data_IF_769065910681
#
_entry.id   IF_769065910681
#
_cell.length_a   1.000
_cell.length_b   1.000
_cell.length_c   1.000
_cell.angle_alpha   90.00
_cell.angle_beta   90.00
_cell.angle_gamma   90.00
#
_symmetry.space_group_name_H-M   'P 1'
#
loop_
_entity.id
_entity.type
_entity.pdbx_description
1 polymer ?
#
# COMPACT_ATOMS: atom_id res chain seq x y z
N UNK A 1 -7.43 -3.91 2.37
CA UNK A 1 -6.79 -4.79 1.46
C UNK A 1 -6.23 -5.94 2.21
N UNK A 2 -6.68 -7.08 1.89
CA UNK A 2 -5.64 -8.27 1.82
C UNK A 2 -5.18 -8.36 0.83
N UNK A 3 -3.36 -8.80 0.60
CA UNK A 3 -2.72 -8.78 -0.49
C UNK A 3 -1.83 -10.33 0.64
N UNK A 4 -3.08 -11.27 -0.11
CA UNK A 4 -2.11 -12.45 0.16
C UNK A 4 -0.93 -13.23 -0.64
N UNK A 5 0.11 -12.92 0.40
CA UNK A 5 1.59 -13.88 -0.60
C UNK A 5 1.07 -15.25 0.12
N UNK A 6 1.17 -16.47 -0.66
CA UNK A 6 1.81 -17.74 -0.29
C UNK A 6 3.15 -17.35 -0.13
N UNK A 7 3.32 -17.85 0.84
CA UNK A 7 4.98 -18.41 1.08
C UNK A 7 5.31 -18.60 0.43
N UNK A 8 6.40 -19.21 0.06
CA UNK A 8 8.01 -19.75 -0.40
C UNK A 8 8.77 -19.71 -0.04
N UNK A 9 9.42 -20.29 0.70
CA UNK A 9 10.92 -19.95 1.53
C UNK A 9 12.06 -20.31 0.12
N UNK A 10 12.38 -19.97 -0.86
CA UNK A 10 13.44 -20.38 -1.47
C UNK A 10 14.14 -19.73 -2.46
N UNK A 11 13.32 -18.65 -3.52
CA UNK A 11 14.07 -18.49 -4.52
C UNK A 11 14.04 -16.40 -4.46
N UNK A 12 14.77 -16.12 -4.79
CA UNK A 12 15.05 -14.71 -4.51
C UNK A 12 14.63 -13.61 -5.70
N UNK A 13 13.29 -14.01 -5.59
CA UNK A 13 12.79 -13.39 -6.91
C UNK A 13 11.38 -12.48 -5.89
N UNK A 14 10.90 -11.34 -5.58
CA UNK A 14 9.99 -10.79 -5.21
C UNK A 14 8.91 -11.23 -6.73
N UNK A 15 7.93 -12.18 -6.61
CA UNK A 15 7.14 -12.51 -7.29
C UNK A 15 5.95 -11.52 -6.54
N UNK A 16 5.77 -10.48 -7.65
CA UNK A 16 3.84 -9.89 -7.30
C UNK A 16 2.78 -11.20 -8.21
N UNK A 17 2.23 -10.66 -6.98
CA UNK A 17 0.80 -11.18 -6.98
C UNK A 17 -0.16 -10.64 -7.89
N UNK A 18 -0.83 -11.50 -9.00
CA UNK A 18 -1.78 -11.24 -10.19
C UNK A 18 -2.77 -10.22 -9.40
N UNK A 19 -2.96 -10.00 -8.06
CA UNK A 19 -3.86 -8.79 -7.54
C UNK A 19 -3.16 -7.61 -7.43
N UNK A 20 -1.74 -7.88 -7.03
CA UNK A 20 -0.66 -6.74 -6.99
C UNK A 20 -0.54 -5.64 -8.65
N UNK A 21 -0.49 -7.15 -9.37
CA UNK A 21 -0.09 -6.28 -10.92
C UNK A 21 -1.18 -5.20 -11.49
N UNK A 22 -2.35 -6.33 -11.21
CA UNK A 22 -3.83 -5.33 -11.44
C UNK A 22 -4.30 -4.38 -10.91
N UNK A 23 -3.95 -4.45 -9.88
CA UNK A 23 -4.08 -3.29 -8.57
C UNK A 23 -3.09 -1.89 -8.95
N UNK A 24 -1.99 -2.34 -9.26
CA UNK A 24 -0.79 -1.65 -9.77
C UNK A 24 -1.20 -0.90 -11.15
N UNK A 25 -1.46 -1.63 -11.76
CA UNK A 25 -1.81 -1.65 -13.41
C UNK A 25 -2.61 -0.74 -13.42
N UNK A 26 -3.86 -0.54 -13.00
CA UNK A 26 -5.28 0.63 -12.79
C UNK A 26 -4.80 1.16 -11.96
N UNK A 27 -4.19 1.35 -11.17
CA UNK A 27 -3.88 2.98 -10.15
C UNK A 27 -2.58 3.59 -11.41
N UNK A 28 -2.27 3.35 -12.45
CA UNK A 28 -1.20 3.60 -13.16
C UNK A 28 -2.26 3.71 -14.87
N UNK A 29 -3.09 3.21 -14.93
CA UNK A 29 -4.06 3.39 -16.05
C UNK A 29 -4.25 4.86 -16.38
N UNK A 30 -3.92 5.61 -17.68
CA UNK A 30 -4.42 6.53 -18.13
C UNK A 30 -3.96 7.84 -17.45
N UNK A 31 -2.75 7.33 -16.56
CA UNK A 31 -1.81 8.52 -16.41
C UNK A 31 -0.35 8.82 -16.23
N UNK A 32 0.30 9.96 -16.43
CA UNK A 32 1.74 10.10 -16.26
C UNK A 32 1.87 10.67 -14.83
N UNK A 33 2.88 9.81 -14.59
CA UNK A 33 3.77 9.98 -13.06
C UNK A 33 4.44 11.18 -13.11
N UNK A 34 4.19 12.18 -12.56
CA UNK A 34 4.75 13.43 -12.49
C UNK A 34 5.12 13.80 -10.90
N UNK A 35 4.11 14.01 -10.47
CA UNK A 35 4.56 14.01 -8.83
C UNK A 35 3.83 13.81 -7.82
N UNK A 36 3.98 13.27 -6.51
CA UNK A 36 3.02 12.64 -5.53
C UNK A 36 1.61 13.14 -5.91
N UNK A 37 0.50 14.23 -6.53
CA UNK A 37 -0.36 13.88 -6.97
C UNK A 37 -1.23 13.20 -7.91
N UNK A 38 -0.30 12.56 -8.76
CA UNK A 38 -0.44 11.31 -9.64
C UNK A 38 -1.11 10.22 -9.15
N UNK A 39 -0.22 9.80 -7.94
CA UNK A 39 -0.13 8.74 -7.03
C UNK A 39 -1.62 8.40 -6.69
N UNK A 40 -1.86 7.34 -6.09
CA UNK A 40 -3.22 6.21 -5.73
C UNK A 40 -2.81 5.75 -4.55
N UNK A 41 -3.98 6.18 -3.26
CA UNK A 41 -3.80 5.81 -1.71
C UNK A 41 -4.17 4.42 -1.89
N UNK A 42 -4.10 3.61 -1.14
CA UNK A 42 -4.12 2.33 -0.52
C UNK A 42 -4.49 2.53 0.87
N UNK A 43 -5.47 1.55 1.19
CA UNK A 43 -6.00 1.28 3.08
C UNK A 43 -4.99 1.28 3.85
N UNK A 44 -3.99 1.26 3.92
CA UNK A 44 -2.71 0.48 5.08
C UNK A 44 -2.47 2.12 5.82
N UNK A 45 -2.56 1.83 6.85
CA UNK A 45 -1.99 2.69 8.10
C UNK A 45 -1.73 2.86 9.32
N UNK A 46 -0.32 3.56 9.68
CA UNK A 46 -0.21 3.46 10.95
C UNK A 46 -1.40 4.33 11.72
N UNK A 47 -2.52 3.46 12.46
CA UNK A 47 -3.10 4.04 13.05
C UNK A 47 -3.59 5.13 14.69
N UNK A 48 -2.03 4.20 15.49
CA UNK A 48 -1.91 4.30 16.97
C UNK A 48 -0.42 5.07 16.93
N UNK A 49 0.53 5.31 16.40
CA UNK A 49 1.48 6.10 16.44
C UNK A 49 1.10 7.46 17.18
N UNK A 50 2.27 7.57 18.01
CA UNK A 50 3.50 6.87 18.47
C UNK A 50 3.45 5.36 18.95
N UNK A 51 2.01 4.90 20.09
CA UNK A 51 1.43 4.40 20.86
C UNK A 51 2.27 3.05 20.53
N UNK A 52 1.86 2.43 19.48
CA UNK A 52 2.09 1.35 18.45
C UNK A 52 2.83 1.72 17.02
N UNK A 53 3.78 1.05 16.60
CA UNK A 53 4.09 1.23 15.20
C UNK A 53 3.04 0.16 13.95
N UNK A 54 2.43 -0.25 14.70
CA UNK A 54 1.63 -1.53 13.55
C UNK A 54 0.88 -0.90 12.64
N UNK A 55 1.04 -1.56 11.63
CA UNK A 55 0.16 -1.14 9.98
C UNK A 55 -1.38 -1.99 10.27
N UNK A 56 -2.49 -1.35 9.93
CA UNK A 56 -3.83 -1.56 10.02
C UNK A 56 -4.61 -1.59 8.63
N UNK A 57 -5.01 -2.28 7.84
CA UNK A 57 -5.57 -1.63 6.46
C UNK A 57 -7.32 -1.00 7.64
N UNK A 58 -7.98 -0.14 6.57
CA UNK A 58 -8.52 0.41 6.85
C UNK A 58 -10.20 -0.35 7.44
N UNK A 59 -10.20 -1.52 6.54
CA UNK A 59 -11.56 -2.55 6.52
C UNK A 59 -11.41 -3.50 7.90
N UNK A 60 -10.49 -3.26 8.75
CA UNK A 60 -10.49 -3.65 9.79
C UNK A 60 -9.48 -5.28 9.62
N UNK A 61 -9.66 -5.53 8.31
CA UNK A 61 -8.57 -6.57 7.88
C UNK A 61 -7.06 -7.04 8.62
N UNK A 62 -6.90 -8.38 8.84
CA UNK A 62 -5.18 -8.44 9.43
C UNK A 62 -4.31 -8.13 7.97
N UNK A 63 -2.92 -7.32 8.63
CA UNK A 63 -2.26 -7.16 7.97
C UNK A 63 -1.58 -8.81 8.20
N UNK A 64 -1.39 -9.55 6.52
CA UNK A 64 -0.40 -10.50 6.59
C UNK A 64 0.67 -10.48 6.19
N UNK A 65 0.82 -9.70 5.18
CA UNK A 65 1.63 -9.11 4.22
C UNK A 65 1.83 -7.43 3.92
N UNK A 66 3.20 -7.45 3.72
CA UNK A 66 4.04 -5.93 3.49
C UNK A 66 4.94 -6.20 2.10
N UNK A 67 4.73 -5.53 1.17
CA UNK A 67 5.59 -5.03 0.01
C UNK A 67 6.33 -3.83 -0.02
N UNK A 68 7.06 -3.37 1.17
CA UNK A 68 7.76 -2.38 1.16
C UNK A 68 8.91 -2.02 0.06
N UNK A 69 9.13 -0.70 -0.45
CA UNK A 69 10.19 -0.56 -1.48
C UNK A 69 11.60 -0.61 -0.66
N UNK A 70 12.14 -0.69 -1.05
CA UNK A 70 13.48 -0.88 -0.67
C UNK A 70 13.57 0.59 0.12
N UNK A 71 14.51 0.45 1.27
CA UNK A 71 14.45 1.55 1.96
C UNK A 71 13.29 1.87 3.14
N UNK A 72 12.21 1.02 2.96
CA UNK A 72 10.76 1.81 3.76
C UNK A 72 10.67 0.63 4.00
N UNK A 73 9.65 0.72 5.50
CA UNK A 73 9.32 2.15 5.83
C UNK A 73 10.31 3.02 6.82
N UNK A 74 10.43 4.16 5.64
CA UNK A 74 11.44 5.03 6.50
C UNK A 74 10.90 6.09 7.66
N UNK A 75 9.79 6.36 7.42
CA UNK A 75 8.93 7.55 8.30
C UNK A 75 9.27 8.63 8.69
N UNK A 76 9.75 9.49 7.23
CA UNK A 76 10.71 10.28 7.35
C UNK A 76 9.76 11.66 7.93
N UNK A 77 10.14 12.10 9.61
CA UNK A 77 10.19 13.20 10.00
C UNK A 77 8.84 12.93 10.73
N UNK A 78 8.55 11.26 10.55
CA UNK A 78 7.45 10.79 11.94
C UNK A 78 6.04 10.86 11.93
N UNK A 79 5.82 11.77 10.18
CA UNK A 79 4.50 12.08 10.01
C UNK A 79 4.22 11.04 9.05
N UNK A 80 4.73 9.81 8.34
CA UNK A 80 4.25 9.75 7.31
C UNK A 80 3.42 7.89 7.36
N UNK A 81 2.14 8.29 7.75
CA UNK A 81 2.00 7.35 8.43
C UNK A 81 0.32 6.27 7.25
N UNK A 82 0.55 6.80 6.13
CA UNK A 82 -0.55 6.84 5.12
C UNK A 82 0.37 5.78 3.92
N UNK A 83 0.22 4.70 3.14
CA UNK A 83 0.67 4.00 2.39
C UNK A 83 -0.03 4.35 0.98
N UNK A 84 1.04 4.58 0.10
CA UNK A 84 0.36 4.64 -1.67
C UNK A 84 0.70 3.56 -2.59
N UNK A 85 0.00 3.16 -3.88
CA UNK A 85 -0.56 1.87 -4.25
C UNK A 85 1.28 1.16 -4.88
N UNK A 86 1.68 2.01 -5.40
CA UNK A 86 2.84 2.30 -6.17
C UNK A 86 4.19 1.46 -5.15
N UNK A 87 4.31 0.45 -5.24
CA UNK A 87 5.61 0.35 -4.18
C UNK A 87 5.89 0.36 -2.53
N UNK A 88 4.28 0.70 -2.36
CA UNK A 88 4.43 0.86 -0.80
C UNK A 88 5.21 2.49 -0.02
N UNK A 89 4.92 3.16 -0.84
CA UNK A 89 5.67 4.50 -0.29
C UNK A 89 4.83 4.85 0.69
N UNK A 90 5.36 5.49 2.01
CA UNK A 90 4.95 6.29 3.03
C UNK A 90 5.07 7.99 2.63
N UNK A 91 3.35 8.02 3.15
CA UNK A 91 3.50 9.52 2.72
C UNK A 91 2.48 10.36 4.01
N UNK A 92 2.67 11.40 4.41
CA UNK A 92 2.01 12.34 5.14
C UNK A 92 0.55 12.06 4.55
N UNK A 93 -1.09 11.78 5.83
CA UNK A 93 -1.79 11.13 5.63
C UNK A 93 -2.97 12.17 4.91
N UNK A 94 -2.05 13.40 4.93
CA UNK A 94 -2.75 14.81 4.23
C UNK A 94 -3.10 15.37 2.82
N UNK A 95 -1.43 14.73 2.26
CA UNK A 95 -1.11 15.11 0.67
C UNK A 95 -2.23 14.45 -0.22
N UNK A 96 -2.35 15.49 -1.13
CA UNK A 96 -3.62 15.56 -1.84
C UNK A 96 -3.03 13.66 -3.09
N UNK A 97 -3.86 13.36 -3.25
CA UNK A 97 -3.52 12.30 -4.29
C UNK A 97 -4.53 12.37 -5.48
N UNK A 98 -4.76 11.77 -6.42
CA UNK A 98 -5.45 11.20 -7.58
C UNK A 98 -6.86 10.48 -7.32
N UNK A 99 -6.29 9.48 -6.33
CA UNK A 99 -7.69 8.68 -6.07
C UNK A 99 -7.01 7.89 -4.56
N UNK A 100 -8.08 7.02 -4.53
CA UNK A 100 -7.97 5.59 -3.69
C UNK A 100 -8.57 4.24 -4.51
N UNK A 101 -7.48 3.25 -3.87
CA UNK A 101 -8.24 2.22 -4.75
C UNK A 101 -8.95 1.62 -3.74
N UNK A 102 -10.25 0.74 -3.46
CA UNK A 102 -11.01 0.39 -3.12
C UNK A 102 -11.25 -1.19 -3.37
N UNK A 103 -11.61 -2.28 -1.91
CA UNK A 103 -12.10 -3.37 -2.33
C UNK A 103 -13.00 -3.76 -2.04
N UNK A 104 -13.80 -4.68 -2.41
CA UNK A 104 -15.50 -4.66 -2.45
C UNK A 104 -15.29 -6.55 -2.39
N UNK A 105 -15.80 -7.02 -1.38
CA UNK A 105 -16.04 -8.35 -0.80
C UNK A 105 -17.23 -8.47 -2.64
N UNK A 106 -17.00 -9.94 -3.21
CA UNK A 106 -17.47 -10.30 -4.12
C UNK A 106 -19.17 -10.85 -3.18
N UNK A 107 -20.49 -10.65 -4.15
CA UNK A 107 -21.32 -10.92 -3.91
C UNK A 107 -21.59 -12.97 -4.63
N UNK A 108 -21.85 -13.44 -3.95
CA UNK A 108 -22.11 -14.83 -4.15
C UNK A 108 -23.31 -15.38 -3.39
#
# INVERSE_FOLDING_TARGET
MVFPTNFSTSETAISFSDEEIFVATLSMSGNTYTDSSDLTWIGLKQLNYPSSKDWTWTDGTKVDYLAWAPTQPDNAGGVEHCVQCLYFQLYTCGTKMRAFVCKKKSIH
#
